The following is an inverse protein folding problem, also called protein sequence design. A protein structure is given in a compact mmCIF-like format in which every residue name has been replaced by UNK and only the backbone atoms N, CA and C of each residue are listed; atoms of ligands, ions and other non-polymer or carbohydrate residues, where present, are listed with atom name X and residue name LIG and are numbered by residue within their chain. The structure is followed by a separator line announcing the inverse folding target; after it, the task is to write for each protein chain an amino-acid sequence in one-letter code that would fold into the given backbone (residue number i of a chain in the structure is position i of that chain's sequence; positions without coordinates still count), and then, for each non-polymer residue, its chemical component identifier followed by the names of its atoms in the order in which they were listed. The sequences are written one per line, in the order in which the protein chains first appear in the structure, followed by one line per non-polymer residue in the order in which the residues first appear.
data_IF_263272170564
#
_entry.id   IF_263272170564
#
_cell.length_a   1.000
_cell.length_b   1.000
_cell.length_c   1.000
_cell.angle_alpha   90.00
_cell.angle_beta   90.00
_cell.angle_gamma   90.00
#
_symmetry.space_group_name_H-M   'P 1'
#
loop_
_entity.id
_entity.type
_entity.pdbx_description
1 polymer ?
#
# COMPACT_ATOMS: atom_id res chain seq x y z
N UNK A 1 -55.31 17.44 49.40
CA UNK A 1 -55.80 16.56 48.11
C UNK A 1 -54.56 17.16 47.08
N UNK A 2 -54.17 18.62 46.58
CA UNK A 2 -53.59 18.81 45.89
C UNK A 2 -52.49 18.50 45.71
N UNK A 3 -51.20 18.17 46.62
CA UNK A 3 -49.96 17.80 46.14
C UNK A 3 -49.83 16.19 46.03
N UNK A 4 -50.93 15.33 45.60
CA UNK A 4 -51.11 13.93 44.89
C UNK A 4 -50.87 14.46 43.56
N UNK A 5 -51.74 14.91 43.04
CA UNK A 5 -51.86 15.06 41.12
C UNK A 5 -50.30 15.83 41.01
N UNK A 6 -50.03 16.85 41.16
CA UNK A 6 -48.57 17.38 41.22
C UNK A 6 -47.12 16.41 40.97
N UNK A 7 -47.21 15.80 42.24
CA UNK A 7 -46.49 14.90 42.10
C UNK A 7 -46.30 13.65 41.36
N UNK A 8 -47.24 13.59 40.48
CA UNK A 8 -47.99 12.44 39.27
C UNK A 8 -47.22 12.73 38.09
N UNK A 9 -47.65 13.91 37.86
CA UNK A 9 -47.63 14.95 36.69
C UNK A 9 -45.63 15.32 36.39
N UNK A 10 -45.14 15.65 37.70
CA UNK A 10 -43.54 15.56 37.95
C UNK A 10 -42.56 14.38 37.48
N UNK A 11 -43.55 13.26 37.83
CA UNK A 11 -42.62 12.37 37.55
C UNK A 11 -42.99 11.51 36.41
N UNK A 12 -43.96 12.04 35.63
CA UNK A 12 -44.09 11.43 33.84
C UNK A 12 -43.29 12.24 33.45
N UNK A 13 -42.79 13.42 33.40
CA UNK A 13 -42.35 14.38 32.74
C UNK A 13 -40.90 13.96 32.70
N UNK A 14 -40.49 13.76 34.18
CA UNK A 14 -38.51 13.02 34.34
C UNK A 14 -38.72 11.80 33.73
N UNK A 15 -39.69 10.86 33.70
CA UNK A 15 -39.32 9.72 32.88
C UNK A 15 -38.99 9.79 31.51
N UNK A 16 -39.99 10.60 30.59
CA UNK A 16 -40.11 10.74 29.20
C UNK A 16 -38.49 11.67 29.09
N UNK A 17 -37.75 12.29 29.78
CA UNK A 17 -36.22 12.71 29.64
C UNK A 17 -35.41 12.04 30.05
N UNK A 18 -35.68 11.07 30.53
CA UNK A 18 -34.56 9.90 30.98
C UNK A 18 -34.58 9.01 29.68
N UNK A 19 -36.02 8.45 29.15
CA UNK A 19 -35.70 7.24 28.12
C UNK A 19 -35.13 8.18 27.03
N UNK A 20 -35.83 9.56 27.15
CA UNK A 20 -35.03 9.77 25.46
C UNK A 20 -33.76 10.44 25.81
N UNK A 21 -33.06 10.34 26.48
CA UNK A 21 -31.59 10.86 26.94
C UNK A 21 -30.91 9.70 26.42
N UNK A 22 -31.31 8.41 26.83
CA UNK A 22 -30.90 7.12 27.10
C UNK A 22 -30.68 6.59 25.27
N UNK A 23 -32.36 6.93 24.82
CA UNK A 23 -32.03 6.27 23.36
C UNK A 23 -31.10 7.30 22.13
N UNK A 24 -30.99 8.52 22.66
CA UNK A 24 -30.20 9.76 22.28
C UNK A 24 -28.61 9.00 22.48
N UNK A 25 -28.00 8.37 23.22
CA UNK A 25 -26.67 8.34 23.79
C UNK A 25 -26.64 6.60 23.24
N UNK A 26 -27.54 5.68 22.97
CA UNK A 26 -27.48 4.71 22.62
C UNK A 26 -27.29 4.74 20.84
N UNK A 27 -27.90 5.51 20.03
CA UNK A 27 -28.03 6.08 19.00
C UNK A 27 -26.55 6.60 18.45
N UNK A 28 -25.92 7.20 19.42
CA UNK A 28 -24.97 7.95 18.83
C UNK A 28 -23.78 6.62 19.41
N UNK A 29 -23.55 5.66 20.36
CA UNK A 29 -22.77 4.46 20.59
C UNK A 29 -23.04 3.49 19.30
N UNK A 30 -24.18 3.60 18.68
CA UNK A 30 -24.34 2.44 17.29
C UNK A 30 -23.52 3.39 15.93
N UNK A 31 -23.72 4.83 15.95
CA UNK A 31 -23.10 5.41 15.02
C UNK A 31 -21.92 5.31 15.24
N UNK A 32 -21.40 5.72 16.28
CA UNK A 32 -19.72 5.48 16.71
C UNK A 32 -19.31 4.40 16.11
N UNK A 33 -19.90 3.53 17.38
CA UNK A 33 -19.13 1.77 16.39
C UNK A 33 -19.82 1.33 15.13
N UNK A 34 -20.62 1.94 14.25
CA UNK A 34 -20.83 1.76 12.66
C UNK A 34 -19.57 2.37 12.19
N UNK A 35 -18.95 3.47 12.40
CA UNK A 35 -18.21 4.35 11.72
C UNK A 35 -16.67 3.58 12.11
N UNK A 36 -16.39 3.66 12.93
CA UNK A 36 -15.23 2.76 13.68
C UNK A 36 -15.31 1.41 12.92
N UNK A 37 -16.13 0.40 13.01
CA UNK A 37 -16.05 -0.80 12.26
C UNK A 37 -15.52 -0.70 10.39
N UNK A 38 -16.59 0.56 10.10
CA UNK A 38 -15.88 1.07 8.49
C UNK A 38 -14.47 1.30 8.05
N UNK A 39 -13.88 2.03 9.32
CA UNK A 39 -12.97 2.58 8.98
C UNK A 39 -11.71 1.07 9.08
N UNK A 40 -12.13 0.03 10.33
CA UNK A 40 -11.33 -0.54 10.57
C UNK A 40 -11.48 -1.97 9.15
N UNK A 41 -12.49 -2.49 8.80
CA UNK A 41 -12.71 -3.01 7.76
C UNK A 41 -11.99 -1.89 6.39
N UNK A 42 -11.62 -0.79 6.28
CA UNK A 42 -11.14 -0.34 5.48
C UNK A 42 -9.63 -0.33 5.34
N UNK A 43 -9.27 -0.31 6.68
CA UNK A 43 -7.49 -0.69 6.85
C UNK A 43 -7.31 -2.35 6.96
N UNK A 44 -7.91 -3.34 6.76
CA UNK A 44 -7.91 -4.35 6.83
C UNK A 44 -7.87 -4.82 4.94
N UNK A 45 -8.68 -4.23 4.20
CA UNK A 45 -8.80 -4.02 3.07
C UNK A 45 -7.25 -3.62 2.08
N UNK A 46 -6.90 -2.66 2.77
CA UNK A 46 -5.38 -1.93 2.56
C UNK A 46 -4.38 -2.83 2.79
N UNK A 47 -4.20 -3.31 3.98
CA UNK A 47 -3.23 -4.29 4.54
C UNK A 47 -3.07 -5.01 3.62
N UNK A 48 -4.55 -5.92 2.90
CA UNK A 48 -4.08 -7.23 2.38
C UNK A 48 -4.09 -6.99 1.07
N UNK A 49 -4.47 -5.60 0.36
CA UNK A 49 -3.87 -5.30 -1.17
C UNK A 49 -2.22 -5.01 -1.23
N UNK A 50 -1.45 -4.45 0.17
CA UNK A 50 -0.03 -4.17 0.35
C UNK A 50 0.47 -5.18 0.32
N UNK A 51 0.53 -6.47 0.33
CA UNK A 51 0.68 -7.56 0.97
C UNK A 51 0.32 -8.24 -0.39
N UNK A 52 -0.98 -8.21 -1.16
CA UNK A 52 -0.71 -8.94 -2.73
C UNK A 52 0.27 -8.28 -3.62
N UNK A 53 0.12 -7.26 -3.16
CA UNK A 53 1.38 -5.92 -4.17
C UNK A 53 2.37 -6.47 -4.15
N UNK A 54 3.19 -6.77 -2.65
CA UNK A 54 4.28 -7.30 -2.54
C UNK A 54 4.92 -8.66 -3.04
N UNK A 55 3.83 -9.33 -3.00
CA UNK A 55 3.66 -10.88 -2.99
C UNK A 55 3.65 -10.56 -5.21
N UNK A 56 3.31 -9.90 -5.67
CA UNK A 56 3.45 -9.98 -7.05
C UNK A 56 4.77 -9.54 -7.60
N UNK A 57 5.22 -8.24 -6.64
CA UNK A 57 6.15 -7.90 -7.37
C UNK A 57 7.67 -8.78 -7.15
N UNK A 58 7.49 -10.14 -6.24
CA UNK A 58 8.53 -11.03 -5.92
C UNK A 58 7.97 -11.75 -7.04
N UNK A 59 7.15 -12.06 -7.16
CA UNK A 59 6.87 -13.56 -7.91
C UNK A 59 6.75 -13.15 -9.37
N UNK A 60 6.63 -11.74 -10.14
CA UNK A 60 6.30 -11.46 -11.32
C UNK A 60 7.54 -11.88 -12.20
N UNK A 61 9.03 -11.94 -11.97
CA UNK A 61 10.22 -12.12 -12.70
C UNK A 61 10.35 -13.42 -12.70
N UNK A 62 10.10 -14.60 -11.56
CA UNK A 62 10.37 -15.81 -11.37
C UNK A 62 9.11 -16.65 -12.59
N UNK A 63 8.01 -15.82 -12.46
CA UNK A 63 7.26 -16.33 -13.21
C UNK A 63 7.16 -15.96 -15.22
N UNK A 64 7.81 -15.03 -15.13
CA UNK A 64 7.94 -14.86 -16.63
C UNK A 64 8.87 -15.30 -17.05
N UNK A 65 10.41 -15.55 -16.53
CA UNK A 65 11.44 -16.79 -16.78
C UNK A 65 10.75 -17.91 -16.70
N UNK A 66 10.21 -18.59 -16.06
CA UNK A 66 9.36 -20.21 -15.87
C UNK A 66 7.93 -20.26 -17.35
N UNK A 67 7.45 -19.54 -17.49
CA UNK A 67 6.79 -19.31 -19.09
C UNK A 67 7.56 -19.08 -20.17
N UNK A 68 8.70 -17.95 -19.96
CA UNK A 68 9.53 -17.94 -21.30
C UNK A 68 10.52 -19.19 -21.64
N UNK A 69 10.16 -20.53 -20.43
CA UNK A 69 10.78 -21.53 -20.64
C UNK A 69 12.46 -21.86 -20.10
N UNK A 70 12.41 -21.24 -19.33
CA UNK A 70 14.31 -20.43 -18.29
C UNK A 70 14.99 -19.29 -18.48
N UNK A 71 14.63 -19.27 -19.62
CA UNK A 71 15.73 -18.04 -19.94
C UNK A 71 15.95 -16.88 -19.61
N UNK A 72 16.66 -16.26 -18.61
CA UNK A 72 16.54 -15.50 -18.47
C UNK A 72 17.40 -14.29 -19.39
N UNK A 73 16.46 -13.37 -19.80
CA UNK A 73 16.86 -12.02 -20.59
C UNK A 73 17.17 -10.67 -19.89
N UNK A 74 17.83 -9.59 -21.18
CA UNK A 74 18.79 -9.27 -20.01
C UNK A 74 18.02 -8.25 -19.13
N UNK A 75 16.44 -7.86 -19.20
CA UNK A 75 15.68 -7.31 -18.91
C UNK A 75 14.42 -7.85 -18.75
N UNK A 76 13.49 -7.68 -17.24
CA UNK A 76 12.22 -7.80 -17.21
C UNK A 76 11.36 -7.10 -18.21
N UNK A 77 11.69 -6.01 -18.68
CA UNK A 77 10.68 -5.45 -20.04
C UNK A 77 10.76 -6.30 -21.59
N UNK A 78 12.43 -7.12 -21.83
CA UNK A 78 12.14 -8.19 -22.32
C UNK A 78 10.98 -8.78 -22.77
N UNK A 79 10.66 -9.68 -22.39
CA UNK A 79 9.89 -10.32 -21.71
C UNK A 79 8.99 -9.83 -22.45
N UNK A 80 8.24 -8.91 -23.21
CA UNK A 80 7.57 -8.56 -23.92
C UNK A 80 7.65 -9.64 -25.43
N UNK A 81 8.73 -10.07 -25.82
CA UNK A 81 9.18 -10.72 -26.86
C UNK A 81 8.86 -12.38 -26.54
N UNK A 82 8.54 -12.67 -25.58
CA UNK A 82 8.01 -14.32 -25.29
C UNK A 82 6.80 -14.51 -26.36
N UNK A 83 6.47 -15.65 -26.55
CA UNK A 83 5.56 -16.46 -27.25
C UNK A 83 4.09 -16.24 -27.11
N UNK A 84 4.00 -15.92 -25.50
CA UNK A 84 2.48 -16.00 -25.17
C UNK A 84 3.19 -15.01 -24.51
N UNK A 85 2.90 -13.79 -25.27
CA UNK A 85 3.32 -12.29 -24.42
C UNK A 85 2.08 -12.07 -23.66
N UNK A 86 0.82 -12.20 -23.44
CA UNK A 86 0.22 -12.38 -22.54
C UNK A 86 0.39 -12.28 -21.26
N UNK A 87 1.51 -13.30 -20.70
CA UNK A 87 2.39 -13.61 -19.34
C UNK A 87 2.66 -12.63 -19.07
N UNK A 88 3.62 -11.68 -19.91
CA UNK A 88 4.25 -10.51 -19.76
C UNK A 88 3.32 -8.92 -19.27
N UNK A 89 2.07 -9.59 -20.20
CA UNK A 89 1.13 -7.63 -20.05
C UNK A 89 0.50 -7.97 -18.69
N UNK A 90 -0.72 -8.98 -18.70
CA UNK A 90 -1.50 -9.03 -17.83
C UNK A 90 -1.12 -8.95 -16.05
N UNK A 91 -0.31 -9.92 -15.83
CA UNK A 91 0.18 -9.54 -14.28
C UNK A 91 1.19 -8.12 -14.20
N UNK A 92 2.09 -7.77 -14.81
CA UNK A 92 2.55 -6.21 -14.88
C UNK A 92 1.01 -5.30 -14.55
N UNK A 93 0.42 -5.40 -15.79
CA UNK A 93 -0.74 -4.47 -15.27
C UNK A 93 -1.81 -4.60 -14.37
N UNK A 94 -1.81 -5.81 -13.66
CA UNK A 94 -2.33 -6.06 -12.59
C UNK A 94 -1.57 -4.81 -11.29
N UNK A 95 -0.39 -5.10 -11.54
CA UNK A 95 0.29 -4.62 -10.42
C UNK A 95 0.49 -2.99 -10.64
N UNK A 96 0.68 -2.11 -11.53
CA UNK A 96 0.56 -1.19 -12.40
C UNK A 96 -0.56 -0.83 -11.69
N UNK A 97 -2.08 -1.31 -11.63
CA UNK A 97 -3.22 -1.10 -10.96
C UNK A 97 -3.19 -0.88 -9.70
N UNK A 98 -2.81 -1.66 -9.11
CA UNK A 98 -2.37 -1.86 -7.75
C UNK A 98 -1.84 -0.67 -7.06
N UNK A 99 -0.31 0.09 -7.88
CA UNK A 99 0.12 0.83 -7.37
C UNK A 99 -0.51 2.37 -7.78
N UNK A 100 -1.39 2.46 -8.29
CA UNK A 100 -2.60 3.31 -8.94
C UNK A 100 -3.47 3.61 -8.17
N UNK A 101 -4.56 1.95 -7.36
CA UNK A 101 -4.85 2.18 -6.52
C UNK A 101 -4.63 2.66 -5.42
N UNK A 102 -3.57 1.71 -4.89
CA UNK A 102 -2.72 1.76 -3.91
C UNK A 102 -2.58 3.34 -3.22
N UNK A 103 -1.91 4.15 -4.01
CA UNK A 103 -1.61 5.70 -3.76
C UNK A 103 -3.13 6.70 -4.26
N UNK A 104 -3.51 6.30 -4.77
CA UNK A 104 -5.04 7.21 -4.50
C UNK A 104 -5.78 6.99 -3.07
N UNK A 105 -5.61 5.06 -2.70
CA UNK A 105 -6.60 5.21 -1.58
C UNK A 105 -5.88 5.95 -0.55
N UNK A 106 -4.33 5.92 -0.52
CA UNK A 106 -3.59 6.38 0.87
C UNK A 106 -3.07 8.24 0.29
N UNK A 107 -3.88 8.81 0.72
CA UNK A 107 -3.44 10.39 0.55
C UNK A 107 -1.77 10.53 0.63
N UNK A 108 -1.28 9.70 1.81
CA UNK A 108 0.46 10.32 1.97
C UNK A 108 1.02 9.75 1.07
N UNK A 109 0.65 8.58 0.15
CA UNK A 109 1.22 7.84 -0.68
C UNK A 109 0.83 7.74 -2.16
N UNK A 110 0.96 9.26 -2.88
CA UNK A 110 0.80 9.99 -4.03
C UNK A 110 2.04 9.29 -4.96
N UNK A 111 2.80 9.19 -4.54
CA UNK A 111 3.86 8.77 -5.52
C UNK A 111 3.58 7.09 -5.72
N UNK A 112 2.74 6.63 -5.56
CA UNK A 112 2.53 5.40 -5.59
C UNK A 112 1.29 4.98 -7.21
N UNK A 113 1.14 6.14 -6.97
CA UNK A 113 0.24 6.51 -8.87
C UNK A 113 1.53 6.90 -9.51
N UNK A 114 1.95 7.96 -8.81
CA UNK A 114 3.45 8.00 -10.42
C UNK A 114 4.10 7.02 -10.77
N UNK A 115 4.56 5.71 -9.34
CA UNK A 115 5.27 4.64 -10.13
C UNK A 115 4.28 3.99 -10.64
N UNK A 116 3.24 3.57 -10.52
CA UNK A 116 1.95 3.07 -11.10
C UNK A 116 1.71 3.74 -12.48
N UNK A 117 1.67 4.52 -12.50
CA UNK A 117 2.15 5.45 -14.42
C UNK A 117 2.87 5.02 -15.01
N UNK A 118 4.42 5.10 -14.20
CA UNK A 118 5.50 4.74 -14.94
C UNK A 118 5.70 3.20 -15.37
N UNK A 119 5.11 2.54 -14.56
CA UNK A 119 5.00 0.70 -14.76
C UNK A 119 3.88 1.03 -16.15
N UNK A 120 2.98 1.45 -16.25
CA UNK A 120 1.79 1.56 -17.69
C UNK A 120 2.76 1.41 -18.90
N UNK A 121 3.70 2.89 -18.81
CA UNK A 121 3.82 3.07 -19.66
C UNK A 121 5.41 2.21 -19.78
N UNK A 122 5.74 1.78 -19.07
CA UNK A 122 7.00 0.38 -18.85
C UNK A 122 6.40 -0.69 -20.24
N UNK A 123 5.09 -0.62 -19.83
CA UNK A 123 4.51 -2.08 -20.61
C UNK A 123 3.93 -2.02 -21.82
N UNK A 124 3.27 -0.46 -21.97
CA UNK A 124 3.05 0.56 -23.25
C UNK A 124 4.04 0.18 -24.17
N UNK A 125 4.89 0.78 -23.85
CA UNK A 125 6.03 1.44 -24.43
C UNK A 125 7.28 0.47 -24.86
N UNK A 126 7.28 -0.50 -25.56
CA UNK A 126 8.17 -1.30 -25.40
C UNK A 126 9.45 -0.90 -25.78
N UNK A 127 10.60 -1.63 -25.27
CA UNK A 127 11.71 -0.91 -25.57
C UNK A 127 12.78 -1.11 -27.35
N UNK A 128 11.93 -1.76 -28.39
CA UNK A 128 12.39 -1.39 -29.05
C UNK A 128 11.73 -0.43 -30.34
N UNK A 129 10.36 -0.17 -30.54
CA UNK A 129 9.43 0.40 -30.88
C UNK A 129 9.93 2.09 -30.24
N UNK A 130 9.61 2.21 -28.81
CA UNK A 130 9.75 3.39 -28.26
C UNK A 130 10.75 3.27 -27.05
N UNK A 131 12.43 3.21 -27.35
CA UNK A 131 13.06 3.24 -26.42
C UNK A 131 13.01 4.29 -25.73
N UNK A 132 13.23 5.35 -26.05
CA UNK A 132 13.33 6.94 -25.61
C UNK A 132 12.50 6.79 -24.18
N UNK A 133 10.97 6.76 -24.61
CA UNK A 133 9.95 7.00 -23.69
C UNK A 133 9.89 5.68 -22.80
N UNK A 134 10.06 4.53 -22.89
CA UNK A 134 10.72 3.17 -22.18
C UNK A 134 11.63 3.50 -21.28
N UNK A 135 12.81 4.06 -21.61
CA UNK A 135 14.01 4.34 -20.75
C UNK A 135 13.65 5.78 -19.82
N UNK A 136 12.65 6.60 -20.32
CA UNK A 136 12.21 7.52 -19.20
C UNK A 136 11.44 6.71 -18.09
N UNK A 137 10.70 6.12 -18.58
CA UNK A 137 9.53 5.45 -17.87
C UNK A 137 10.28 4.62 -16.87
N UNK A 138 11.26 3.36 -17.13
CA UNK A 138 12.05 2.60 -16.60
C UNK A 138 12.54 3.22 -15.45
N UNK A 139 13.47 4.43 -15.40
CA UNK A 139 14.34 5.75 -15.07
C UNK A 139 13.47 5.80 -13.51
N UNK A 140 12.43 6.35 -14.05
CA UNK A 140 11.47 7.42 -13.53
C UNK A 140 10.89 6.37 -12.31
N UNK A 141 10.80 4.74 -12.80
CA UNK A 141 10.15 3.98 -12.16
C UNK A 141 11.19 3.02 -10.92
N UNK A 142 12.29 2.37 -11.53
CA UNK A 142 13.19 1.91 -10.86
C UNK A 142 13.85 2.73 -9.66
N UNK A 143 13.96 4.55 -10.14
CA UNK A 143 14.73 5.29 -9.23
C UNK A 143 13.65 6.09 -8.54
N UNK A 144 12.71 6.35 -8.78
CA UNK A 144 11.46 6.20 -7.80
C UNK A 144 11.59 5.83 -6.90
N UNK A 145 11.48 4.47 -7.13
CA UNK A 145 11.43 3.05 -6.27
C UNK A 145 12.64 3.22 -5.09
N UNK A 146 13.14 3.22 -5.37
CA UNK A 146 14.85 3.65 -5.13
C UNK A 146 14.52 4.64 -3.49
N UNK A 147 14.05 6.28 -4.36
CA UNK A 147 14.02 7.54 -3.25
C UNK A 147 12.83 7.38 -2.60
N UNK A 148 11.33 6.64 -2.71
CA UNK A 148 10.90 6.64 -1.90
C UNK A 148 11.41 5.58 -0.50
N UNK A 149 11.54 4.32 -1.00
CA UNK A 149 12.23 3.75 0.57
C UNK A 149 13.40 4.39 0.65
N UNK A 150 14.21 5.14 0.03
CA UNK A 150 14.97 6.05 0.74
C UNK A 150 14.76 7.43 1.78
N UNK A 151 13.69 7.59 1.45
CA UNK A 151 13.42 8.88 1.57
C UNK A 151 11.86 8.48 2.79
N UNK A 152 10.60 8.13 2.60
CA UNK A 152 9.37 7.67 2.82
C UNK A 152 9.39 6.76 3.69
N UNK A 153 9.93 5.91 3.42
CA UNK A 153 10.58 4.49 4.43
C UNK A 153 10.34 4.74 6.20
N UNK A 154 9.21 4.33 6.41
CA UNK A 154 9.12 4.67 8.41
C UNK A 154 9.84 4.03 9.45
N UNK A 155 10.77 3.60 8.68
CA UNK A 155 11.81 2.48 9.36
C UNK A 155 12.64 3.13 10.36
N UNK A 156 12.40 3.14 11.88
CA UNK A 156 13.21 3.43 12.69
C UNK A 156 14.92 3.41 13.07
N UNK A 157 14.67 2.22 11.96
CA UNK A 157 16.47 1.78 11.58
C UNK A 157 16.62 2.17 10.49
N UNK A 158 18.10 3.12 10.73
CA UNK A 158 19.22 3.97 9.66
C UNK A 158 19.45 2.55 8.78
N UNK A 159 19.66 1.79 9.69
CA UNK A 159 20.55 0.54 9.36
C UNK A 159 19.59 -0.27 7.70
N UNK A 160 18.47 -0.24 7.92
CA UNK A 160 17.62 -1.03 6.83
C UNK A 160 17.87 0.08 5.67
N UNK A 161 17.72 1.68 6.02
CA UNK A 161 18.05 2.45 4.67
C UNK A 161 19.15 2.70 3.63
N UNK A 162 20.09 2.22 5.16
CA UNK A 162 21.36 2.06 4.10
C UNK A 162 21.88 0.32 3.87
N UNK A 163 21.32 -0.45 4.26
CA UNK A 163 21.62 -1.59 3.68
C UNK A 163 20.70 -1.77 2.07
N UNK A 164 19.38 -0.98 1.84
CA UNK A 164 18.77 -0.55 0.81
C UNK A 164 19.87 -0.08 0.23
N UNK A 165 20.31 1.23 0.17
CA UNK A 165 21.37 1.99 -0.74
C UNK A 165 22.35 1.46 -1.02
N UNK A 166 23.01 0.63 -0.42
CA UNK A 166 24.23 -0.13 -0.74
C UNK A 166 23.78 -1.44 -1.71
N UNK A 167 22.82 -2.05 -1.27
CA UNK A 167 22.29 -3.13 -2.19
C UNK A 167 22.38 -2.32 -3.39
N UNK A 168 21.40 -1.29 -3.49
CA UNK A 168 20.99 -0.64 -5.21
C UNK A 168 22.87 -0.38 -5.54
N UNK A 169 23.42 0.38 -4.94
CA UNK A 169 24.48 1.20 -5.45
C UNK A 169 25.00 -0.44 -6.14
N UNK A 170 25.46 -1.38 -5.35
CA UNK A 170 25.90 -2.57 -5.42
C UNK A 170 25.76 -3.24 -6.80
N UNK A 171 24.52 -3.17 -6.59
CA UNK A 171 23.81 -4.20 -7.89
C UNK A 171 24.12 -3.25 -9.05
N UNK A 172 23.91 -1.51 -9.10
CA UNK A 172 23.75 -0.83 -10.01
C UNK A 172 25.69 -1.06 -10.81
N UNK A 173 26.72 -0.93 -9.92
CA UNK A 173 27.99 -0.55 -9.95
C UNK A 173 28.15 -2.15 -11.21
N UNK A 174 27.46 -3.38 -9.81
CA UNK A 174 27.85 -5.00 -10.74
C UNK A 174 27.69 -4.70 -11.97
N UNK A 175 26.13 -4.31 -12.22
CA UNK A 175 25.76 -4.33 -13.34
C UNK A 175 26.72 -3.19 -14.56
N UNK A 176 27.29 -2.30 -14.77
CA UNK A 176 27.68 -1.34 -15.55
C UNK A 176 29.19 -1.54 -15.51
N UNK A 177 29.95 -1.14 -14.32
CA UNK A 177 30.97 -1.44 -14.26
C UNK A 177 31.90 -3.07 -14.78
N UNK A 178 31.08 -4.10 -14.34
CA UNK A 178 31.88 -5.16 -14.50
C UNK A 178 30.76 -6.31 -15.32
N UNK A 179 29.51 -5.61 -16.25
CA UNK A 179 29.05 -6.66 -16.51
C UNK A 179 28.02 -8.09 -16.22
N UNK A 180 28.62 -8.13 -14.72
CA UNK A 180 28.36 -9.47 -14.53
C UNK A 180 27.38 -9.98 -14.21
N UNK A 181 26.15 -8.69 -13.80
CA UNK A 181 24.54 -9.28 -13.66
C UNK A 181 23.72 -8.34 -14.62
N UNK A 182 22.45 -9.06 -14.98
CA UNK A 182 22.31 -8.36 -16.05
C UNK A 182 21.08 -7.65 -15.43
N UNK A 183 20.56 -6.22 -16.30
CA UNK A 183 19.47 -5.51 -15.89
C UNK A 183 18.30 -6.07 -14.72
N UNK A 184 18.23 -7.36 -15.82
CA UNK A 184 17.13 -8.11 -15.14
C UNK A 184 16.87 -8.39 -13.87
N UNK A 185 18.26 -9.12 -13.00
CA UNK A 185 18.65 -9.40 -11.88
C UNK A 185 18.47 -7.92 -11.36
N UNK A 186 19.09 -6.86 -11.52
CA UNK A 186 18.86 -5.44 -10.64
C UNK A 186 17.51 -5.42 -10.40
N UNK A 187 16.45 -5.07 -11.76
CA UNK A 187 15.31 -4.66 -11.77
C UNK A 187 14.23 -5.79 -10.61
N UNK A 188 14.71 -7.25 -10.60
CA UNK A 188 13.84 -8.17 -9.79
C UNK A 188 14.42 -7.52 -8.32
N UNK A 189 16.08 -7.27 -7.99
CA UNK A 189 16.12 -7.02 -6.55
C UNK A 189 15.31 -5.66 -6.21
N UNK A 190 15.34 -4.61 -7.10
CA UNK A 190 14.54 -3.26 -6.88
C UNK A 190 13.08 -3.92 -6.89
N UNK A 191 12.57 -4.69 -7.08
CA UNK A 191 10.92 -4.89 -7.18
C UNK A 191 10.69 -5.93 -6.22
N UNK A 192 11.81 -6.66 -5.35
CA UNK A 192 11.78 -7.52 -4.10
C UNK A 192 11.90 -6.43 -3.30
N UNK A 193 12.82 -5.30 -3.36
CA UNK A 193 13.07 -4.06 -1.98
C UNK A 193 11.65 -3.49 -1.95
N UNK A 194 10.89 -3.20 -3.07
CA UNK A 194 9.73 -2.74 -2.87
C UNK A 194 8.46 -3.36 -2.14
N UNK A 195 8.83 -4.60 -1.89
CA UNK A 195 7.85 -5.89 -1.96
C UNK A 195 7.98 -6.06 0.02
N UNK A 196 9.26 -5.74 -0.18
CA UNK A 196 10.11 -5.64 1.48
C UNK A 196 8.63 -4.36 2.29
N UNK A 197 9.32 -3.09 1.14
CA UNK A 197 8.77 -1.98 2.02
C UNK A 197 7.15 -1.99 2.33
N UNK A 198 6.60 -2.50 1.05
CA UNK A 198 5.06 -2.98 1.44
C UNK A 198 4.81 -3.94 2.61
N UNK A 199 5.51 -4.40 2.75
CA UNK A 199 5.23 -6.31 3.67
C UNK A 199 5.30 -4.79 4.87
N UNK A 200 6.57 -4.41 5.17
CA UNK A 200 6.74 -3.73 6.72
C UNK A 200 5.71 -2.93 6.82
N UNK A 201 5.43 -2.24 5.82
CA UNK A 201 4.18 -0.96 5.91
C UNK A 201 2.96 -1.39 6.59
N UNK A 202 2.36 -2.79 5.54
CA UNK A 202 1.19 -3.35 5.89
C UNK A 202 1.13 -4.51 7.50
N UNK A 203 2.16 -4.29 7.72
CA UNK A 203 2.58 -4.92 9.52
C UNK A 203 2.43 -3.67 10.63
N UNK A 204 3.02 -2.49 10.07
CA UNK A 204 2.56 -1.68 10.94
C UNK A 204 1.44 -1.40 10.78
N UNK A 205 0.78 -1.17 9.91
CA UNK A 205 -0.31 -0.48 10.06
C UNK A 205 -1.63 -1.50 10.51
N UNK A 206 -1.07 -2.90 10.97
CA UNK A 206 -1.93 -4.45 11.86
C UNK A 206 -1.66 -3.38 13.00
N UNK A 207 -0.98 -3.03 13.60
CA UNK A 207 -0.41 -2.66 14.73
C UNK A 207 -1.21 -1.52 15.77
N UNK A 208 -1.71 -0.38 15.12
CA UNK A 208 -2.40 0.39 15.05
C UNK A 208 -3.91 0.57 15.55
N UNK A 209 -4.33 -0.57 15.33
CA UNK A 209 -6.10 -0.57 15.99
C UNK A 209 -6.45 -0.62 17.28
N UNK A 210 -5.48 -0.63 18.11
CA UNK A 210 -5.26 -0.05 19.84
C UNK A 210 -5.25 1.33 20.61
N UNK A 211 -4.94 2.60 19.64
CA UNK A 211 -5.26 3.64 20.10
C UNK A 211 -6.49 4.13 19.75
N UNK A 212 -7.40 4.02 21.05
CA UNK A 212 -8.43 4.72 20.86
C UNK A 212 -8.36 6.40 20.19
N UNK A 213 -9.35 7.01 19.34
CA UNK A 213 -9.09 8.55 18.93
C UNK A 213 -8.54 9.04 20.44
N UNK A 214 -7.51 10.40 20.19
CA UNK A 214 -7.34 11.08 21.40
C UNK A 214 -8.36 11.43 22.39
N UNK A 215 -9.60 11.28 21.46
CA UNK A 215 -10.74 12.08 22.51
C UNK A 215 -11.76 11.55 23.03
N UNK A 216 -11.77 9.90 22.30
CA UNK A 216 -11.93 8.51 22.98
C UNK A 216 -11.10 8.56 24.73
N UNK A 217 -9.94 8.53 24.43
CA UNK A 217 -8.80 8.13 25.75
C UNK A 217 -8.95 9.01 26.64
N UNK A 218 -9.21 10.62 26.41
CA UNK A 218 -9.43 11.82 27.26
C UNK A 218 -10.91 11.27 27.82
N UNK A 219 -11.74 11.02 27.04
CA UNK A 219 -13.17 10.33 27.69
C UNK A 219 -13.35 9.09 28.97
N UNK A 220 -12.11 8.32 28.50
CA UNK A 220 -11.52 7.11 29.49
C UNK A 220 -10.82 7.74 30.87
N UNK A 221 -9.58 8.25 30.21
CA UNK A 221 -9.27 9.01 31.33
C UNK A 221 -10.19 10.05 32.74
N UNK A 222 -11.21 10.71 32.07
CA UNK A 222 -12.11 11.60 31.96
C UNK A 222 -13.17 10.75 33.40
N UNK A 223 -13.34 9.66 33.19
CA UNK A 223 -14.44 8.50 34.13
C UNK A 223 -13.51 7.95 35.16
#
# INVERSE_FOLDING_TARGET
MAGAAERGARWRENSLTEEGVTMQMRQLALASGATVRRAADGFVRLARLERVLALACILIPAFLVLFDGHPVRQSISEYYKMRSDQVFYFPLTAVSILFVVNGIVKERQAYNTILGTMLAGLILFNCDAFPRIHDICAAVFFIGNGVVILFFSSLKHNYFRASVAVVILAALLSCFAFGLVTLFWVEWVSLAMIAVHFFIESSFAAEEPTRLPPQLQRAEAAS
#
